data_IF_328254496731
#
_entry.id   IF_328254496731
#
_cell.length_a   1.000
_cell.length_b   1.000
_cell.length_c   1.000
_cell.angle_alpha   90.00
_cell.angle_beta   90.00
_cell.angle_gamma   90.00
#
_symmetry.space_group_name_H-M   'P 1'
#
loop_
_entity.id
_entity.type
_entity.pdbx_description
1 polymer ?
#
# COMPACT_ATOMS: atom_id res chain seq x y z
N UNK A 1 13.58 -6.43 10.10
CA UNK A 1 12.68 -5.59 8.33
C UNK A 1 12.70 -4.37 9.67
N UNK A 2 13.28 -2.94 9.19
CA UNK A 2 12.52 -1.94 9.76
C UNK A 2 11.20 -1.81 9.59
N UNK A 3 10.84 -1.75 8.70
CA UNK A 3 9.05 -1.51 7.90
C UNK A 3 8.25 -2.07 8.58
N UNK A 4 8.06 -3.61 8.41
CA UNK A 4 7.22 -4.35 9.43
C UNK A 4 6.86 -4.24 11.05
N UNK A 5 8.18 -3.29 11.73
CA UNK A 5 8.50 -3.13 12.71
C UNK A 5 7.38 -1.59 12.73
N UNK A 6 7.50 -1.05 11.86
CA UNK A 6 6.22 0.15 12.04
C UNK A 6 4.88 0.03 11.89
N UNK A 7 4.54 -0.91 11.05
CA UNK A 7 3.40 -1.21 10.39
C UNK A 7 2.50 -1.88 11.44
N UNK A 8 1.21 -1.49 12.33
CA UNK A 8 0.36 -2.60 12.34
C UNK A 8 -0.28 -3.09 11.66
N UNK A 9 0.36 -4.83 11.79
CA UNK A 9 -0.39 -5.80 10.83
C UNK A 9 -0.92 -6.63 11.55
N UNK A 10 -1.62 -6.62 12.77
CA UNK A 10 -2.65 -6.99 13.60
C UNK A 10 -4.32 -6.78 12.78
N UNK A 11 -4.79 -5.76 12.56
CA UNK A 11 -5.74 -5.79 11.38
C UNK A 11 -5.66 -6.26 10.47
N UNK A 12 -6.76 -7.17 10.52
CA UNK A 12 -7.28 -8.53 9.53
C UNK A 12 -8.89 -8.37 9.47
N UNK A 13 -9.38 -7.78 8.45
CA UNK A 13 -10.55 -7.81 7.50
C UNK A 13 -11.40 -8.89 7.65
N UNK A 14 -12.42 -9.74 8.06
CA UNK A 14 -13.14 -10.71 7.60
C UNK A 14 -13.05 -11.59 6.19
N UNK A 15 -13.04 -10.69 5.06
CA UNK A 15 -13.43 -10.12 3.78
C UNK A 15 -12.14 -10.09 3.00
N UNK A 16 -10.95 -10.52 3.56
CA UNK A 16 -9.54 -10.43 2.96
C UNK A 16 -8.32 -11.31 3.23
N UNK A 17 -8.49 -12.42 1.81
CA UNK A 17 -7.52 -13.38 1.98
C UNK A 17 -5.96 -12.73 2.03
N UNK A 18 -5.80 -11.69 2.09
CA UNK A 18 -4.15 -10.83 2.23
C UNK A 18 -4.56 -9.70 2.83
N UNK A 19 -3.44 -9.61 3.96
CA UNK A 19 -3.74 -8.78 4.78
C UNK A 19 -2.97 -7.40 4.59
N UNK A 20 -2.33 -7.00 5.79
CA UNK A 20 -1.76 -5.48 4.93
C UNK A 20 -0.28 -6.15 4.78
N UNK A 21 0.05 -7.25 4.99
CA UNK A 21 1.70 -7.55 5.26
C UNK A 21 1.98 -8.29 3.54
N UNK A 22 0.93 -9.10 3.15
CA UNK A 22 0.99 -8.87 1.70
C UNK A 22 0.76 -8.17 0.49
N UNK A 23 0.05 -7.31 1.08
CA UNK A 23 0.16 -5.55 -0.06
C UNK A 23 1.81 -4.84 0.34
N UNK A 24 2.71 -5.29 1.48
CA UNK A 24 3.64 -4.78 1.49
C UNK A 24 4.85 -5.84 1.02
N UNK A 25 4.36 -7.07 1.10
CA UNK A 25 5.44 -7.59 -0.02
C UNK A 25 5.34 -7.80 -1.22
N UNK A 26 3.90 -7.99 -2.07
CA UNK A 26 3.78 -7.04 -3.63
C UNK A 26 4.40 -5.50 -3.34
N UNK A 27 4.71 -4.60 -2.22
CA UNK A 27 5.38 -3.25 -2.72
C UNK A 27 6.88 -3.69 -2.43
N UNK A 28 7.29 -4.64 -1.68
CA UNK A 28 8.91 -5.02 -2.54
C UNK A 28 9.35 -5.25 -3.38
N UNK A 29 8.54 -6.94 -3.81
CA UNK A 29 8.81 -7.35 -5.48
C UNK A 29 8.55 -6.32 -5.92
N UNK A 30 8.03 -5.42 -6.69
CA UNK A 30 7.99 -4.36 -7.69
C UNK A 30 8.96 -3.52 -7.24
N UNK A 31 9.20 -3.11 -6.28
CA UNK A 31 10.19 -1.67 -5.86
C UNK A 31 11.71 -2.88 -6.44
N UNK A 32 11.98 -3.91 -6.04
CA UNK A 32 13.45 -4.51 -6.71
C UNK A 32 13.47 -4.84 -8.33
N UNK A 33 12.07 -4.49 -8.53
CA UNK A 33 12.63 -4.53 -10.21
C UNK A 33 12.47 -2.89 -10.84
N UNK A 34 12.69 -1.53 -9.82
CA UNK A 34 12.28 -0.53 -9.94
C UNK A 34 11.06 0.20 -10.40
N UNK A 35 9.70 -0.27 -10.34
CA UNK A 35 8.48 -0.30 -10.62
C UNK A 35 8.22 0.78 -8.96
N UNK A 36 7.57 1.62 -9.43
CA UNK A 36 7.07 2.60 -7.89
C UNK A 36 5.65 1.99 -7.29
N UNK A 37 5.26 1.85 -6.67
CA UNK A 37 3.70 1.54 -5.85
C UNK A 37 2.82 2.60 -4.91
N UNK A 38 2.01 2.71 -5.33
CA UNK A 38 0.84 3.32 -4.05
C UNK A 38 0.08 2.53 -3.70
N UNK A 39 -0.02 2.61 -2.05
CA UNK A 39 -1.01 2.04 -1.36
C UNK A 39 -1.82 3.08 -1.41
N UNK A 40 -3.15 2.29 -1.02
CA UNK A 40 -4.75 3.65 -0.95
C UNK A 40 -5.80 2.29 -0.44
N UNK A 41 -6.61 3.55 0.39
CA UNK A 41 -7.72 3.19 0.75
C UNK A 41 -8.98 3.23 -0.76
N UNK A 42 -8.97 1.76 -1.20
CA UNK A 42 -9.54 1.35 -1.92
C UNK A 42 -11.62 1.61 -1.72
N UNK A 43 -11.81 1.44 -1.01
CA UNK A 43 -12.88 2.24 -0.42
C UNK A 43 -13.68 3.41 -0.67
N UNK A 44 -12.54 4.18 -0.72
CA UNK A 44 -12.87 5.79 -0.89
C UNK A 44 -13.38 5.57 -2.87
N UNK A 45 -14.44 6.35 -2.77
CA UNK A 45 -15.15 6.61 -4.43
C UNK A 45 -13.93 7.34 -4.94
N UNK A 46 -13.88 7.29 -5.98
CA UNK A 46 -12.65 8.19 -7.05
C UNK A 46 -11.40 8.25 -6.84
N UNK A 47 -11.37 7.21 -5.84
CA UNK A 47 -9.44 7.13 -5.23
C UNK A 47 -8.53 7.38 -6.10
N UNK A 48 -8.28 6.69 -7.00
CA UNK A 48 -7.33 7.08 -8.46
C UNK A 48 -7.37 8.41 -8.80
N UNK A 49 -8.65 9.24 -9.33
CA UNK A 49 -8.27 10.48 -9.58
C UNK A 49 -8.30 11.29 -8.66
N UNK A 50 -8.43 10.76 -7.11
CA UNK A 50 -7.96 12.48 -5.90
C UNK A 50 -6.71 12.17 -6.01
N UNK A 51 -6.04 10.43 -5.87
CA UNK A 51 -4.47 10.86 -5.72
C UNK A 51 -3.63 11.60 -6.93
N UNK A 52 -3.98 11.43 -8.34
CA UNK A 52 -4.02 11.80 -9.37
C UNK A 52 -3.70 13.25 -9.27
N UNK A 53 -4.92 14.02 -8.41
CA UNK A 53 -4.88 15.50 -8.37
C UNK A 53 -4.78 15.60 -6.95
N UNK A 54 -4.04 14.61 -6.19
CA UNK A 54 -3.40 15.24 -5.48
C UNK A 54 -4.31 15.71 -3.51
N UNK A 55 -6.10 15.44 -3.91
CA UNK A 55 -6.99 15.98 -3.30
C UNK A 55 -6.94 14.53 -2.22
N UNK A 56 -6.26 13.33 -2.16
CA UNK A 56 -6.14 12.34 -1.02
C UNK A 56 -4.52 11.65 -0.51
N UNK A 57 -4.76 10.78 0.23
CA UNK A 57 -3.33 10.85 0.56
C UNK A 57 -3.49 9.23 0.63
N UNK A 58 -2.16 8.51 0.24
CA UNK A 58 -1.73 7.69 0.23
C UNK A 58 -0.62 7.34 0.41
N UNK A 59 0.07 6.04 0.54
CA UNK A 59 1.52 5.67 1.18
C UNK A 59 2.13 5.56 -0.29
N UNK A 60 2.92 6.07 -0.86
CA UNK A 60 4.45 5.61 -1.71
C UNK A 60 4.83 4.66 -1.47
N UNK A 61 5.74 3.95 -2.37
CA UNK A 61 6.97 2.50 -2.28
C UNK A 61 7.42 3.22 -3.35
N UNK A 62 8.78 3.65 -2.68
CA UNK A 62 9.72 4.17 -4.13
C UNK A 62 10.82 3.17 -4.03
N UNK A 63 11.77 2.44 -5.25
CA UNK A 63 12.62 1.97 -5.30
C UNK A 63 14.08 2.65 -4.35
N UNK A 64 15.08 1.71 -4.21
CA UNK A 64 16.31 2.70 -3.85
C UNK A 64 16.96 2.94 -4.94
#
# INVERSE_FOLDING_TARGET
>A
DKLMLNIDTTGKSDFGTGGIITKIYAARSVNEYGIPMVLVNGTKKDILRKIVNGTERGTVFLSK
#
